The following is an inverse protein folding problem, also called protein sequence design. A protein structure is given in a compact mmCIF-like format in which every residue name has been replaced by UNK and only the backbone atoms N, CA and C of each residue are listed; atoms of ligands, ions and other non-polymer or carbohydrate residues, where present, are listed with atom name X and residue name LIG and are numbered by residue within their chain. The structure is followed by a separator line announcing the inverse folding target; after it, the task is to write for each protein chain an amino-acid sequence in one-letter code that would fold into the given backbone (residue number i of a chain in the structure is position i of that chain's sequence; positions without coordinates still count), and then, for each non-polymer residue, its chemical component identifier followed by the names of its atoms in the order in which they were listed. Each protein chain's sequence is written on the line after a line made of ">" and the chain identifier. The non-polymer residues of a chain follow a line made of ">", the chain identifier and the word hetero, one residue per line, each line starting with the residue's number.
data_IF_615452872701
#
_entry.id   IF_615452872701
#
_cell.length_a   1.000
_cell.length_b   1.000
_cell.length_c   1.000
_cell.angle_alpha   90.00
_cell.angle_beta   90.00
_cell.angle_gamma   90.00
#
_symmetry.space_group_name_H-M   'P 1'
#
loop_
_entity.id
_entity.type
_entity.pdbx_description
1 polymer ?
#
# COMPACT_ATOMS: atom_id res chain seq x y z
N UNK A 1 -4.20 -5.88 10.75
CA UNK A 1 -3.95 -5.19 9.24
C UNK A 1 -5.09 -4.93 8.67
N UNK A 2 -6.28 -5.49 8.32
CA UNK A 2 -7.28 -4.95 7.37
C UNK A 2 -7.47 -3.39 7.37
N UNK A 3 -7.80 -2.71 8.56
CA UNK A 3 -7.23 -1.19 8.58
C UNK A 3 -6.29 -0.58 8.05
N UNK A 4 -5.08 -1.10 8.14
CA UNK A 4 -3.80 -0.57 7.40
C UNK A 4 -4.16 -0.38 5.82
N UNK A 5 -4.29 -1.38 5.27
CA UNK A 5 -4.86 -1.88 4.21
C UNK A 5 -5.83 -1.05 3.44
N UNK A 6 -7.17 -0.09 4.39
CA UNK A 6 -7.82 0.44 3.97
C UNK A 6 -7.37 1.90 4.21
N UNK A 7 -6.74 2.29 5.02
CA UNK A 7 -5.67 3.41 5.03
C UNK A 7 -4.81 3.54 4.75
N UNK A 8 -4.30 2.56 3.83
CA UNK A 8 -3.13 2.76 2.68
C UNK A 8 -3.94 3.21 1.24
N UNK A 9 -4.93 2.44 0.73
CA UNK A 9 -5.46 2.73 -0.09
C UNK A 9 -6.22 3.91 -0.43
N UNK A 10 -6.75 4.42 1.06
CA UNK A 10 -6.98 6.04 1.01
C UNK A 10 -5.98 6.77 1.29
N UNK A 11 -4.58 6.74 1.35
CA UNK A 11 -4.07 7.76 1.27
C UNK A 11 -2.93 7.64 -0.52
N UNK A 12 -2.76 6.57 -0.84
CA UNK A 12 -2.57 6.59 -2.32
C UNK A 12 -3.43 6.97 -2.75
N UNK A 13 -4.71 7.41 -2.65
CA UNK A 13 -6.00 7.91 -3.42
C UNK A 13 -6.67 6.71 -4.41
N UNK A 14 -6.47 5.42 -4.06
CA UNK A 14 -7.06 4.43 -5.19
C UNK A 14 -8.34 3.98 -4.43
N UNK A 15 -8.98 4.30 -5.18
CA UNK A 15 -10.64 4.48 -4.72
C UNK A 15 -11.24 3.75 -6.15
N UNK A 16 -12.32 3.24 -6.04
CA UNK A 16 -13.83 2.97 -6.70
C UNK A 16 -13.01 1.67 -7.48
N UNK A 17 -12.47 0.81 -6.67
CA UNK A 17 -11.94 -0.52 -7.27
C UNK A 17 -12.09 -2.00 -6.19
N UNK A 18 -11.43 -3.06 -6.67
CA UNK A 18 -11.86 -4.23 -6.46
C UNK A 18 -10.85 -4.44 -5.46
N UNK A 19 -10.07 -4.76 -3.90
CA UNK A 19 -9.19 -5.20 -3.84
C UNK A 19 -9.01 -6.22 -2.42
N UNK A 20 -8.24 -7.09 -2.53
CA UNK A 20 -8.04 -8.37 -1.70
C UNK A 20 -6.54 -7.74 -1.04
N UNK A 21 -6.90 -8.12 0.32
CA UNK A 21 -6.16 -8.40 1.21
C UNK A 21 -5.59 -9.80 2.21
N UNK A 22 -4.30 -10.59 1.65
CA UNK A 22 -3.76 -11.10 2.57
C UNK A 22 -2.77 -11.07 3.92
N UNK A 23 -3.16 -11.18 5.03
CA UNK A 23 -2.30 -10.69 5.88
C UNK A 23 -1.43 -12.20 6.62
N UNK A 24 -0.12 -12.12 6.76
CA UNK A 24 0.66 -12.86 7.21
C UNK A 24 0.95 -12.68 8.26
N UNK A 25 0.87 -13.20 9.47
CA UNK A 25 0.95 -13.32 10.44
C UNK A 25 2.38 -14.88 10.89
N UNK A 26 2.47 -16.09 9.98
CA UNK A 26 2.87 -16.82 10.36
C UNK A 26 4.38 -16.78 10.66
N UNK A 27 5.02 -15.71 10.10
CA UNK A 27 6.56 -15.50 9.88
C UNK A 27 6.91 -14.55 10.78
N UNK A 28 8.33 -14.49 11.44
CA UNK A 28 9.21 -13.54 12.14
C UNK A 28 8.62 -12.37 11.57
N UNK A 29 8.06 -12.19 10.57
CA UNK A 29 7.99 -10.60 10.21
C UNK A 29 6.50 -10.88 9.70
N UNK A 30 5.61 -10.16 10.37
CA UNK A 30 4.79 -10.13 10.02
C UNK A 30 4.40 -9.06 8.97
N UNK A 31 3.42 -9.55 7.76
CA UNK A 31 3.58 -8.96 6.35
C UNK A 31 2.39 -8.90 6.00
N UNK A 32 1.70 -7.46 5.04
CA UNK A 32 0.76 -7.83 4.36
C UNK A 32 0.27 -7.07 2.96
N UNK A 33 -0.03 -8.49 2.19
CA UNK A 33 -0.35 -8.22 0.45
C UNK A 33 -1.85 -7.45 0.76
N UNK A 34 -2.00 -6.39 -0.65
CA UNK A 34 -2.26 -5.89 -0.68
C UNK A 34 -2.44 -6.36 -2.43
N UNK A 35 -3.71 -6.60 -2.82
CA UNK A 35 -4.04 -6.67 -4.35
C UNK A 35 -5.11 -5.92 -4.95
N UNK A 36 -4.95 -5.06 -5.55
CA UNK A 36 -6.29 -4.45 -6.71
C UNK A 36 -5.89 -3.64 -7.86
N UNK A 37 -6.99 -3.60 -8.64
CA UNK A 37 -7.27 -4.11 -9.80
C UNK A 37 -7.44 -2.21 -10.22
N UNK A 38 -6.33 -2.47 -11.55
CA UNK A 38 -6.22 -1.23 -11.91
C UNK A 38 -7.02 -0.35 -12.61
N UNK A 39 -8.03 -1.20 -13.51
CA UNK A 39 -9.14 -0.77 -13.83
C UNK A 39 -10.08 -0.44 -12.78
N UNK A 40 -10.70 0.98 -12.28
CA UNK A 40 -11.56 1.04 -11.65
C UNK A 40 -13.06 0.19 -11.94
N UNK A 41 -13.85 0.41 -10.90
CA UNK A 41 -15.44 -0.16 -11.41
C UNK A 41 -16.05 0.57 -12.53
N UNK A 42 -15.66 1.70 -12.95
CA UNK A 42 -16.60 2.40 -14.05
C UNK A 42 -15.47 2.05 -15.07
N UNK A 43 -14.78 1.26 -15.12
CA UNK A 43 -13.53 1.05 -16.63
C UNK A 43 -12.46 1.79 -16.47
N UNK A 44 -12.66 2.36 -15.99
CA UNK A 44 -11.01 3.81 -16.30
C UNK A 44 -9.73 3.55 -15.64
N UNK A 45 -8.98 3.78 -16.11
CA UNK A 45 -7.44 2.90 -15.79
C UNK A 45 -7.20 4.28 -14.65
N UNK A 46 -6.31 3.68 -13.43
CA UNK A 46 -6.39 4.16 -11.91
C UNK A 46 -5.04 4.71 -12.66
N UNK A 47 -4.33 5.50 -12.37
CA UNK A 47 -2.91 6.44 -12.92
C UNK A 47 -2.12 5.58 -12.08
N UNK A 48 -1.02 5.28 -12.16
CA UNK A 48 0.25 4.72 -11.80
C UNK A 48 1.53 5.65 -12.00
N UNK A 49 1.56 6.88 -11.86
CA UNK A 49 2.38 7.48 -11.86
C UNK A 49 3.34 8.27 -10.31
N UNK A 50 4.70 7.09 -10.63
CA UNK A 50 5.57 7.29 -9.30
C UNK A 50 4.77 6.82 -8.19
N UNK A 51 3.77 5.59 -8.73
CA UNK A 51 3.40 4.61 -7.65
C UNK A 51 4.52 4.28 -6.23
N UNK A 52 5.50 3.97 -6.70
CA UNK A 52 6.56 3.27 -5.85
C UNK A 52 7.43 4.77 -4.73
N UNK A 53 7.54 5.84 -5.32
CA UNK A 53 7.88 7.41 -4.49
C UNK A 53 6.44 7.24 -3.94
N UNK A 54 5.58 7.32 -4.13
CA UNK A 54 4.09 8.02 -3.12
C UNK A 54 4.15 6.33 -2.47
N UNK A 55 3.77 5.65 -2.50
CA UNK A 55 3.87 4.11 -1.61
C UNK A 55 4.94 4.33 -0.44
N UNK A 56 6.03 4.60 -0.93
CA UNK A 56 6.97 4.72 -0.18
C UNK A 56 7.02 5.57 0.98
N UNK A 57 6.13 6.84 0.81
CA UNK A 57 6.08 8.00 1.71
C UNK A 57 5.22 7.81 2.49
N UNK A 58 3.88 7.32 1.99
CA UNK A 58 2.55 6.63 1.95
C UNK A 58 2.94 5.94 3.37
N UNK A 59 3.60 4.86 3.50
CA UNK A 59 4.43 3.76 4.30
C UNK A 59 5.15 4.89 5.64
N UNK A 60 5.61 5.36 5.02
CA UNK A 60 6.28 5.99 6.05
C UNK A 60 5.95 7.10 7.12
N UNK A 61 4.58 7.72 6.77
CA UNK A 61 3.34 8.48 6.98
C UNK A 61 2.51 7.28 7.82
N UNK A 62 2.40 6.80 7.60
CA UNK A 62 1.47 5.09 8.57
C UNK A 62 2.05 4.69 9.47
N UNK A 63 3.42 4.61 9.50
CA UNK A 63 4.32 3.64 10.50
C UNK A 63 4.76 5.05 11.52
N UNK A 64 4.63 5.86 11.15
CA UNK A 64 5.69 6.87 12.22
C UNK A 64 7.09 7.25 11.45
N UNK A 65 7.67 8.20 11.84
CA UNK A 65 9.14 8.24 11.42
C UNK A 65 10.09 7.18 12.33
N UNK A 66 9.67 6.69 13.20
CA UNK A 66 10.56 6.02 14.53
C UNK A 66 11.12 4.60 14.13
N UNK A 67 10.24 3.78 13.32
CA UNK A 67 10.37 2.65 13.22
C UNK A 67 11.17 1.88 12.02
N UNK A 68 11.67 2.70 11.22
CA UNK A 68 12.47 1.83 9.73
C UNK A 68 14.54 2.52 10.47
N UNK A 69 14.59 1.61 10.39
CA UNK A 69 16.23 1.31 9.92
C UNK A 69 16.19 2.16 8.48
N UNK A 70 17.06 2.39 8.14
CA UNK A 70 17.39 3.30 6.87
C UNK A 70 17.64 2.13 5.76
N UNK A 71 16.16 1.86 5.16
CA UNK A 71 16.16 0.99 4.07
C UNK A 71 16.10 1.88 3.20
N UNK A 72 17.34 2.43 3.00
CA UNK A 72 17.52 3.03 1.68
C UNK A 72 17.15 2.05 0.57
N UNK A 73 16.17 1.97 -0.06
CA UNK A 73 16.02 0.82 -1.46
C UNK A 73 16.79 1.21 -2.22
N UNK A 74 18.03 0.21 -2.27
CA UNK A 74 18.52 0.20 -3.54
C UNK A 74 17.83 -0.46 -5.09
N UNK A 75 17.75 0.96 -6.06
CA UNK A 75 17.18 0.06 -7.31
C UNK A 75 18.61 -0.93 -7.67
#
# INVERSE_FOLDING_TARGET
>A
MAEHSREYMKKMGIKVTQYITAPHEDKRHPHLHLVYNRVDNHGKTIGNFNHWHKSRKVCKEMTGALWLPSWQGQR
#
